data_IF_733687371274
#
_entry.id   IF_733687371274
#
_cell.length_a   1.000
_cell.length_b   1.000
_cell.length_c   1.000
_cell.angle_alpha   90.00
_cell.angle_beta   90.00
_cell.angle_gamma   90.00
#
_symmetry.space_group_name_H-M   'P 1'
#
loop_
_entity.id
_entity.type
_entity.pdbx_description
1 polymer ?
#
# COMPACT_ATOMS: atom_id res chain seq x y z
N UNK A 1 -16.93 14.30 17.31
CA UNK A 1 -16.75 12.69 17.79
C UNK A 1 -16.07 11.90 16.33
N UNK A 2 -15.08 11.83 16.08
CA UNK A 2 -15.03 10.81 14.55
C UNK A 2 -15.23 9.76 15.06
N UNK A 3 -16.13 8.84 14.44
CA UNK A 3 -16.25 7.32 14.86
C UNK A 3 -14.61 6.41 14.20
N UNK A 4 -14.30 5.81 15.91
CA UNK A 4 -13.14 5.88 16.13
C UNK A 4 -12.16 6.07 16.35
N UNK A 5 -12.49 7.25 17.27
CA UNK A 5 -11.44 8.54 17.70
C UNK A 5 -11.15 7.59 19.24
N UNK A 6 -9.62 6.95 18.92
CA UNK A 6 -8.91 6.75 20.54
C UNK A 6 -8.82 8.43 21.06
N UNK A 7 -9.36 8.14 22.25
CA UNK A 7 -9.24 9.38 23.42
C UNK A 7 -7.98 9.30 24.28
N UNK A 8 -6.81 9.11 23.64
CA UNK A 8 -5.52 9.49 23.80
C UNK A 8 -5.54 10.46 24.74
N UNK A 9 -5.52 10.85 26.25
CA UNK A 9 -5.09 11.87 26.35
C UNK A 9 -3.91 12.35 26.14
N UNK A 10 -3.90 13.37 25.27
CA UNK A 10 -2.47 14.06 24.50
C UNK A 10 -1.73 15.09 25.02
N UNK A 11 -1.01 14.29 26.14
CA UNK A 11 0.30 15.33 26.84
C UNK A 11 0.66 15.90 25.54
N UNK A 12 0.58 17.31 25.63
CA UNK A 12 1.21 18.28 25.01
C UNK A 12 1.07 19.35 26.04
N UNK A 13 1.56 20.67 25.86
CA UNK A 13 1.62 22.00 26.71
C UNK A 13 0.77 22.73 25.77
N UNK A 14 0.33 23.68 25.77
CA UNK A 14 -0.91 24.86 25.81
C UNK A 14 -0.35 25.41 24.39
N UNK A 15 0.96 25.49 24.10
CA UNK A 15 1.57 26.14 22.92
C UNK A 15 1.94 25.07 21.85
N UNK A 16 2.34 24.25 22.14
CA UNK A 16 2.22 22.71 20.87
C UNK A 16 0.62 22.58 20.41
N UNK A 17 -0.15 22.44 21.33
CA UNK A 17 -1.76 22.39 21.40
C UNK A 17 -2.27 22.99 20.22
N UNK A 18 -1.95 25.06 20.59
CA UNK A 18 -2.48 25.84 19.85
C UNK A 18 -1.48 25.94 18.56
N UNK A 19 -0.35 25.57 18.58
CA UNK A 19 0.42 25.72 17.50
C UNK A 19 0.72 25.18 15.85
N UNK A 20 0.20 23.61 16.79
CA UNK A 20 0.56 21.88 15.93
C UNK A 20 -0.86 21.38 15.96
N UNK A 21 -1.08 21.27 17.14
CA UNK A 21 -2.00 19.95 17.03
C UNK A 21 -3.62 20.58 16.74
N UNK A 22 -4.28 21.74 17.13
CA UNK A 22 -5.32 22.33 16.55
C UNK A 22 -4.97 22.25 14.95
N UNK A 23 -3.97 23.02 14.43
CA UNK A 23 -4.21 23.39 13.08
C UNK A 23 -4.31 21.94 12.21
N UNK A 24 -3.58 21.15 12.63
CA UNK A 24 -3.52 19.50 12.30
C UNK A 24 -4.44 18.33 12.40
N UNK A 25 -5.48 18.87 13.38
CA UNK A 25 -6.85 18.87 13.99
C UNK A 25 -7.59 19.38 12.86
N UNK A 26 -7.66 20.53 12.27
CA UNK A 26 -8.45 21.04 11.15
C UNK A 26 -8.33 20.49 10.22
N UNK A 27 -7.18 20.62 9.32
CA UNK A 27 -6.99 19.67 8.13
C UNK A 27 -7.12 18.46 8.27
N UNK A 28 -7.07 17.58 9.48
CA UNK A 28 -7.95 16.05 9.53
C UNK A 28 -9.38 15.96 9.36
N UNK A 29 -9.85 17.01 9.76
CA UNK A 29 -11.52 17.10 9.78
C UNK A 29 -11.69 17.17 8.22
N UNK A 30 -11.21 17.93 7.93
CA UNK A 30 -11.19 17.69 6.13
C UNK A 30 -10.28 16.86 5.29
N UNK A 31 -10.67 15.72 5.99
CA UNK A 31 -9.66 14.49 5.57
C UNK A 31 -8.19 14.64 4.46
N UNK A 32 -7.61 16.06 4.83
CA UNK A 32 -6.47 16.46 4.42
C UNK A 32 -5.20 15.75 5.44
N UNK A 33 -5.42 14.42 5.52
CA UNK A 33 -4.29 13.81 6.26
C UNK A 33 -2.81 14.10 6.09
N UNK A 34 -2.33 14.63 4.76
CA UNK A 34 -1.06 14.93 4.22
C UNK A 34 -0.73 15.93 5.27
N UNK A 35 -1.62 17.24 5.01
CA UNK A 35 -1.39 18.26 5.74
C UNK A 35 -0.99 18.22 6.95
N UNK A 36 -2.13 17.69 7.58
CA UNK A 36 -2.06 16.81 9.17
C UNK A 36 -0.96 16.43 9.30
N UNK A 37 -0.26 15.50 8.83
CA UNK A 37 1.19 15.37 9.13
C UNK A 37 1.84 16.07 8.93
N UNK A 38 2.37 16.54 7.63
CA UNK A 38 3.57 18.04 7.78
C UNK A 38 3.08 18.96 8.84
N UNK A 39 1.97 19.60 9.53
CA UNK A 39 2.05 20.30 10.16
C UNK A 39 2.74 19.68 12.14
N UNK A 40 2.73 18.02 11.55
CA UNK A 40 2.43 17.09 13.16
C UNK A 40 4.29 17.11 13.17
N UNK A 41 4.66 16.95 11.61
CA UNK A 41 6.22 16.53 11.87
C UNK A 41 7.19 17.88 11.76
N UNK A 42 6.33 19.23 11.59
CA UNK A 42 7.13 20.54 11.82
C UNK A 42 6.80 20.79 13.35
N UNK A 43 6.03 20.53 14.16
CA UNK A 43 5.52 20.38 15.67
C UNK A 43 6.96 19.59 16.64
N UNK A 44 7.46 18.12 15.71
CA UNK A 44 8.13 17.13 16.46
C UNK A 44 9.67 18.02 16.66
N UNK A 45 9.69 18.59 14.79
CA UNK A 45 11.20 19.47 15.21
C UNK A 45 11.50 20.49 15.64
N UNK A 46 10.30 20.72 16.25
CA UNK A 46 10.22 21.83 17.55
C UNK A 46 10.32 21.53 18.83
N UNK A 47 9.86 20.57 18.94
CA UNK A 47 9.44 19.67 20.64
C UNK A 47 9.08 18.28 20.04
N UNK A 48 10.61 17.10 19.90
CA UNK A 48 11.16 16.34 19.84
C UNK A 48 10.39 15.35 20.58
N UNK A 49 10.00 15.68 22.02
CA UNK A 49 9.67 14.66 23.11
C UNK A 49 7.63 14.71 23.31
N UNK A 50 7.28 15.22 22.78
CA UNK A 50 5.80 15.43 22.92
C UNK A 50 5.51 14.44 22.20
N UNK A 51 5.27 13.90 23.48
CA UNK A 51 4.14 12.64 23.30
C UNK A 51 2.85 12.63 22.35
N UNK A 52 1.86 13.74 22.71
CA UNK A 52 0.89 14.46 21.74
C UNK A 52 1.41 14.22 20.25
N UNK A 53 2.25 14.71 19.85
CA UNK A 53 2.19 15.04 18.64
C UNK A 53 2.86 13.48 18.23
N UNK A 54 4.18 12.87 18.73
CA UNK A 54 4.12 11.24 18.25
C UNK A 54 2.80 10.61 17.88
N UNK A 55 2.15 10.16 18.89
CA UNK A 55 0.81 9.76 18.29
C UNK A 55 0.34 10.36 17.08
N UNK A 56 0.25 11.80 16.99
CA UNK A 56 -0.64 12.11 15.67
C UNK A 56 0.33 11.77 15.06
N UNK A 57 1.52 12.05 14.84
CA UNK A 57 2.49 11.21 13.28
C UNK A 57 2.15 9.80 13.39
N UNK A 58 1.64 8.81 14.41
CA UNK A 58 1.63 8.01 13.55
C UNK A 58 0.14 7.83 13.41
N UNK A 59 -0.53 8.18 14.10
CA UNK A 59 -2.26 8.16 13.71
C UNK A 59 -2.44 9.08 12.10
N UNK A 60 -2.09 9.96 12.32
CA UNK A 60 -2.03 10.74 10.36
C UNK A 60 -1.53 9.79 9.72
N UNK A 61 -0.22 8.94 9.61
CA UNK A 61 0.44 8.01 8.50
C UNK A 61 -0.49 6.76 8.87
N UNK A 62 -0.86 6.24 9.92
CA UNK A 62 -1.79 5.07 9.78
C UNK A 62 -3.18 5.67 8.65
N UNK A 63 -4.14 6.48 8.76
CA UNK A 63 -5.05 7.39 7.97
C UNK A 63 -5.03 7.08 7.01
N UNK A 64 -3.19 8.04 6.69
CA UNK A 64 -2.88 7.98 4.92
C UNK A 64 -2.87 6.71 4.23
N UNK A 65 -2.67 5.81 5.12
CA UNK A 65 -1.98 4.42 4.08
C UNK A 65 -3.51 3.28 4.55
N UNK A 66 -4.15 3.83 5.41
CA UNK A 66 -5.46 3.16 5.28
C UNK A 66 -6.48 3.35 4.28
N UNK A 67 -6.24 5.05 3.99
CA UNK A 67 -7.07 5.60 2.50
C UNK A 67 -6.38 4.80 1.03
N UNK A 68 -4.84 4.96 1.21
CA UNK A 68 -4.03 3.96 0.25
C UNK A 68 -4.33 2.24 -0.06
N UNK A 69 -4.76 1.66 0.83
CA UNK A 69 -5.07 0.75 0.63
C UNK A 69 -6.30 0.30 0.56
N UNK A 70 -7.44 1.30 0.97
CA UNK A 70 -9.02 1.41 -0.02
C UNK A 70 -8.82 1.63 -1.10
N UNK A 71 -7.91 2.32 -1.51
CA UNK A 71 -7.51 2.46 -3.37
C UNK A 71 -7.51 1.39 -3.69
N UNK A 72 -6.29 0.80 -2.86
CA UNK A 72 -6.09 -0.72 -4.00
C UNK A 72 -7.31 -1.51 -4.16
N UNK A 73 -8.43 -1.83 -3.34
CA UNK A 73 -9.42 -2.59 -4.09
C UNK A 73 -9.86 -1.59 -5.00
N UNK A 74 -10.09 -0.97 -5.62
CA UNK A 74 -10.40 -0.28 -7.12
C UNK A 74 -9.37 -0.73 -8.24
N UNK A 75 -8.31 -0.91 -7.87
CA UNK A 75 -6.87 -1.26 -9.00
C UNK A 75 -7.78 -2.30 -9.80
N UNK A 76 -7.79 -1.87 -11.23
CA UNK A 76 -7.91 -3.14 -12.21
C UNK A 76 -6.94 -4.70 -11.79
N UNK A 77 -8.18 -5.62 -12.46
CA UNK A 77 -7.25 -6.89 -12.10
C UNK A 77 -6.30 -6.44 -12.63
N UNK A 78 -5.27 -7.00 -12.34
CA UNK A 78 -3.49 -7.00 -12.96
C UNK A 78 -3.66 -8.95 -13.85
N UNK A 79 -4.74 -9.89 -13.58
CA UNK A 79 -4.54 -11.03 -14.20
C UNK A 79 -6.07 -11.28 -14.41
N UNK A 80 -6.17 -11.20 -15.51
CA UNK A 80 -7.46 -11.28 -16.41
C UNK A 80 -8.02 -12.90 -16.90
N UNK A 81 -8.98 -13.68 -16.89
CA UNK A 81 -9.10 -14.83 -17.60
C UNK A 81 -9.70 -14.31 -19.16
N UNK A 82 -9.04 -14.32 -20.33
CA UNK A 82 -9.51 -14.28 -21.65
C UNK A 82 -10.60 -15.24 -22.29
N UNK A 83 -10.69 -16.53 -21.32
CA UNK A 83 -11.37 -17.42 -21.87
C UNK A 83 -10.83 -18.72 -22.44
N UNK A 84 -11.17 -19.87 -22.99
CA UNK A 84 -10.00 -21.09 -23.89
C UNK A 84 -9.42 -21.06 -22.84
N UNK A 85 -8.93 -20.90 -21.19
CA UNK A 85 -7.65 -21.58 -20.49
C UNK A 85 -6.59 -20.32 -20.93
N UNK A 86 -7.23 -19.05 -21.09
CA UNK A 86 -6.28 -17.85 -21.55
C UNK A 86 -6.18 -17.15 -20.46
N UNK A 87 -5.07 -16.44 -20.10
CA UNK A 87 -4.73 -15.69 -18.80
C UNK A 87 -3.83 -14.12 -18.98
N UNK A 88 -4.74 -13.36 -19.16
CA UNK A 88 -3.71 -11.90 -19.61
C UNK A 88 -3.06 -11.32 -18.03
N UNK A 89 -1.80 -11.00 -18.16
CA UNK A 89 -1.46 -10.76 -17.14
C UNK A 89 -0.08 -8.98 -17.54
N UNK A 90 -0.88 -8.09 -16.29
CA UNK A 90 -0.47 -6.88 -17.30
C UNK A 90 0.84 -6.27 -16.13
N UNK A 91 2.10 -6.36 -17.40
CA UNK A 91 3.00 -6.44 -16.30
C UNK A 91 3.28 -4.94 -15.84
N UNK A 92 3.09 -3.52 -16.21
CA UNK A 92 3.33 -2.29 -15.87
C UNK A 92 2.41 -2.19 -14.93
N UNK A 93 1.12 -2.00 -14.74
CA UNK A 93 -0.05 -2.23 -13.47
C UNK A 93 0.56 -3.64 -12.50
N UNK A 94 1.43 -4.67 -12.40
CA UNK A 94 1.48 -5.39 -11.67
C UNK A 94 2.81 -4.36 -10.68
N UNK A 95 3.53 -3.77 -11.87
CA UNK A 95 4.77 -3.19 -10.86
C UNK A 95 4.48 -2.09 -10.49
N UNK A 96 3.36 -1.17 -10.61
CA UNK A 96 2.56 -0.08 -9.90
C UNK A 96 1.88 -0.31 -8.70
N UNK A 97 0.84 -1.61 -9.06
CA UNK A 97 0.64 -1.75 -7.81
C UNK A 97 1.58 -2.51 -6.60
N UNK A 98 2.52 -3.03 -7.17
CA UNK A 98 3.29 -3.74 -5.82
C UNK A 98 4.33 -2.54 -5.79
N UNK A 99 4.38 -1.57 -6.28
CA UNK A 99 4.86 -0.34 -5.81
C UNK A 99 4.12 0.57 -4.44
N UNK A 100 2.87 0.34 -5.02
CA UNK A 100 1.86 1.24 -4.10
C UNK A 100 1.89 0.58 -2.73
N UNK A 101 1.94 -1.07 -2.41
CA UNK A 101 1.80 -1.86 -1.16
C UNK A 101 3.38 -1.20 -0.57
N UNK A 102 3.96 -0.87 -1.33
CA UNK A 102 5.72 -0.84 -0.43
C UNK A 102 5.42 0.66 0.06
N UNK A 103 5.00 1.74 -0.72
CA UNK A 103 4.93 2.82 -0.29
C UNK A 103 3.93 2.57 0.80
N UNK A 104 2.70 1.96 1.16
CA UNK A 104 1.98 1.77 2.44
C UNK A 104 2.50 1.16 3.46
N UNK A 105 3.09 0.09 2.90
CA UNK A 105 3.97 -0.72 4.24
C UNK A 105 5.14 0.42 4.80
N UNK A 106 5.59 1.29 4.46
CA UNK A 106 6.71 2.12 4.58
C UNK A 106 5.77 3.49 5.37
N UNK A 107 4.76 3.68 5.12
CA UNK A 107 4.03 5.03 6.07
C UNK A 107 3.61 4.16 7.40
N UNK A 108 3.04 2.73 7.50
CA UNK A 108 2.52 1.94 8.28
C UNK A 108 4.07 1.16 9.31
N UNK A 109 5.22 1.65 8.67
CA UNK A 109 6.72 1.31 9.69
C UNK A 109 6.87 2.72 10.15
N UNK A 110 6.40 3.87 9.47
CA UNK A 110 6.96 4.91 10.06
C UNK A 110 5.94 5.11 10.89
N UNK A 111 4.58 5.08 11.17
CA UNK A 111 3.64 4.83 11.86
C UNK A 111 3.73 4.13 13.28
N UNK A 112 4.36 2.92 13.08
CA UNK A 112 4.92 2.21 14.16
C UNK A 112 6.16 2.64 14.90
N UNK A 113 7.17 3.18 14.19
CA UNK A 113 8.29 3.34 14.83
C UNK A 113 7.78 4.63 15.77
N UNK A 114 7.33 5.50 15.54
CA UNK A 114 6.29 6.77 16.16
C UNK A 114 5.61 6.02 17.69
N UNK A 115 5.07 5.27 17.39
CA UNK A 115 4.47 4.21 18.57
C UNK A 115 5.16 3.76 19.09
N UNK A 116 6.28 2.98 18.85
CA UNK A 116 7.26 2.32 19.63
C UNK A 116 8.21 3.10 20.72
N UNK A 117 8.75 4.56 20.24
CA UNK A 117 9.04 5.48 20.65
C UNK A 117 8.21 5.90 21.95
N UNK A 118 6.90 6.19 21.85
CA UNK A 118 5.80 6.22 22.54
C UNK A 118 5.90 5.60 23.88
N UNK A 119 5.70 4.15 23.22
CA UNK A 119 5.94 2.86 24.16
C UNK A 119 7.06 2.82 25.21
N UNK A 120 7.99 3.44 24.33
CA UNK A 120 9.15 3.48 25.63
C UNK A 120 9.27 4.44 27.05
N UNK A 121 8.78 5.62 26.49
CA UNK A 121 7.90 6.66 27.55
C UNK A 121 6.97 6.62 27.97
N UNK A 122 5.77 5.76 27.88
CA UNK A 122 4.63 5.67 28.68
C UNK A 122 4.10 3.84 27.97
N UNK A 123 4.83 2.79 28.61
CA UNK A 123 4.61 1.69 28.62
C UNK A 123 3.27 0.73 28.41
N UNK A 124 2.36 1.50 29.74
CA UNK A 124 1.09 1.37 30.01
C UNK A 124 0.27 1.83 29.07
N UNK A 125 0.25 2.97 28.45
CA UNK A 125 -0.99 3.39 28.04
C UNK A 125 -1.88 2.08 26.95
N UNK A 126 -3.13 1.99 27.25
CA UNK A 126 -3.56 0.96 27.08
C UNK A 126 -3.96 1.16 25.45
N UNK A 127 -4.52 2.70 25.43
CA UNK A 127 -5.07 3.27 24.20
C UNK A 127 -3.51 2.88 23.04
N UNK A 128 -2.59 3.57 23.49
CA UNK A 128 -1.17 2.95 22.39
C UNK A 128 -0.72 2.07 22.39
N UNK A 129 -1.33 0.25 22.96
CA UNK A 129 -1.15 -0.63 22.72
C UNK A 129 -1.97 -1.18 21.93
N UNK A 130 -3.11 -0.79 22.21
CA UNK A 130 -4.32 -1.17 21.53
C UNK A 130 -4.35 -0.43 19.84
N UNK A 131 -3.58 0.66 19.32
CA UNK A 131 -3.28 1.42 18.12
C UNK A 131 -2.13 0.68 17.29
N UNK A 132 -1.13 0.09 18.46
CA UNK A 132 0.12 -0.52 17.70
C UNK A 132 -0.62 -1.72 16.93
N UNK A 133 -1.84 -2.40 18.04
CA UNK A 133 -2.41 -3.50 17.33
C UNK A 133 -2.63 -3.28 15.68
N UNK A 134 -3.65 -1.95 15.76
CA UNK A 134 -3.95 -2.10 14.65
C UNK A 134 -3.18 -1.60 13.64
N UNK A 135 -2.10 -1.05 13.31
CA UNK A 135 -1.13 -0.91 13.01
C UNK A 135 -0.55 -2.09 12.34
N UNK A 136 -0.24 -2.89 13.36
CA UNK A 136 0.29 -4.13 13.09
C UNK A 136 -0.21 -5.28 12.16
N UNK A 137 -1.78 -5.28 12.62
CA UNK A 137 -2.67 -5.79 11.73
C UNK A 137 -3.17 -5.07 10.34
N UNK A 138 -2.90 -4.48 10.04
CA UNK A 138 -3.13 -3.60 8.55
C UNK A 138 -1.50 -4.00 7.89
N UNK A 139 -0.32 -3.79 8.26
CA UNK A 139 0.76 -4.36 8.04
C UNK A 139 1.47 -5.75 7.91
N UNK A 140 0.16 -6.79 8.38
CA UNK A 140 0.48 -8.21 8.19
C UNK A 140 -0.36 -8.76 6.95
N UNK A 141 -1.81 -8.16 6.64
CA UNK A 141 -2.71 -7.96 6.21
C UNK A 141 -2.14 -7.49 5.16
N UNK A 142 -1.49 -6.47 4.29
CA UNK A 142 -0.85 -6.25 3.59
C UNK A 142 0.14 -6.96 3.15
N UNK A 143 1.05 -6.69 3.52
CA UNK A 143 2.32 -8.23 3.57
C UNK A 143 1.56 -9.53 3.23
N UNK A 144 0.75 -9.93 3.56
CA UNK A 144 -0.08 -11.48 2.79
C UNK A 144 -0.34 -11.18 1.65
N UNK A 145 -0.70 -9.68 1.37
CA UNK A 145 -1.70 -9.47 0.01
C UNK A 145 -0.52 -9.52 -0.89
N UNK A 146 0.52 -8.70 -0.79
CA UNK A 146 1.61 -8.50 -1.72
C UNK A 146 2.09 -9.83 -1.89
N UNK A 147 2.48 -10.66 -1.02
CA UNK A 147 3.29 -12.07 -0.99
C UNK A 147 2.67 -13.03 -2.12
N UNK A 148 1.00 -12.91 -1.67
CA UNK A 148 0.05 -13.73 -2.33
C UNK A 148 -0.35 -13.06 -3.87
N UNK A 149 0.02 -11.87 -4.29
CA UNK A 149 0.37 -11.39 -5.58
C UNK A 149 1.19 -11.45 -6.19
N UNK A 150 2.73 -12.08 -5.40
CA UNK A 150 4.33 -11.93 -5.88
C UNK A 150 4.33 -13.55 -6.11
N UNK A 151 3.85 -14.33 -5.89
CA UNK A 151 3.53 -15.53 -5.70
C UNK A 151 2.47 -16.19 -6.60
N UNK A 152 1.68 -15.25 -7.07
CA UNK A 152 0.73 -15.73 -7.78
C UNK A 152 1.37 -15.05 -9.32
N UNK A 153 2.07 -14.12 -9.36
CA UNK A 153 2.94 -13.96 -10.56
C UNK A 153 4.03 -14.73 -11.04
N UNK A 154 4.75 -14.92 -9.70
CA UNK A 154 5.88 -16.35 -9.73
C UNK A 154 5.87 -17.74 -10.49
N UNK A 155 4.28 -17.80 -10.25
CA UNK A 155 3.81 -19.28 -10.56
C UNK A 155 2.57 -18.69 -12.05
N UNK A 156 3.14 -17.92 -12.81
CA UNK A 156 2.75 -17.93 -14.08
C UNK A 156 4.12 -18.03 -14.46
N UNK A 157 3.62 -18.90 -15.40
CA UNK A 157 5.30 -19.38 -16.01
C UNK A 157 6.49 -18.14 -16.31
N UNK A 158 7.26 -18.71 -15.59
CA UNK A 158 8.47 -18.02 -15.72
C UNK A 158 9.24 -18.00 -17.67
N UNK A 159 9.07 -17.01 -18.47
CA UNK A 159 8.96 -17.18 -19.40
C UNK A 159 10.20 -15.85 -19.81
N UNK A 160 11.25 -16.11 -18.75
CA UNK A 160 12.06 -15.18 -18.85
C UNK A 160 12.89 -15.02 -20.02
N UNK A 161 13.09 -14.21 -20.93
CA UNK A 161 13.47 -14.27 -21.99
C UNK A 161 12.57 -15.32 -23.19
N UNK A 162 11.76 -15.04 -22.77
CA UNK A 162 10.69 -16.26 -23.85
C UNK A 162 10.46 -15.22 -25.34
N UNK A 163 10.12 -15.78 -26.28
CA UNK A 163 9.67 -15.29 -27.51
C UNK A 163 7.67 -15.14 -27.40
N UNK A 164 7.12 -14.06 -28.04
CA UNK A 164 5.92 -14.19 -28.41
C UNK A 164 5.40 -14.96 -29.58
N UNK A 165 4.81 -16.01 -29.83
CA UNK A 165 4.82 -17.05 -30.64
C UNK A 165 3.69 -16.56 -31.84
N UNK A 166 3.35 -15.36 -31.92
CA UNK A 166 2.94 -15.02 -33.09
C UNK A 166 3.95 -13.87 -33.64
N UNK A 167 4.47 -13.21 -33.27
CA UNK A 167 5.91 -12.68 -34.33
C UNK A 167 7.16 -12.30 -33.95
N UNK A 168 7.54 -13.19 -33.19
CA UNK A 168 8.62 -13.55 -32.77
C UNK A 168 9.81 -12.52 -31.89
N UNK A 169 9.01 -11.70 -31.38
CA UNK A 169 9.68 -10.52 -30.50
C UNK A 169 10.04 -11.55 -29.37
N UNK A 170 10.45 -10.96 -28.56
CA UNK A 170 11.32 -10.82 -26.98
C UNK A 170 9.76 -10.37 -26.56
N UNK A 171 9.40 -11.20 -24.94
CA UNK A 171 8.59 -10.57 -24.29
C UNK A 171 9.33 -9.95 -23.12
N UNK A 172 8.86 -8.70 -22.85
CA UNK A 172 9.09 -7.96 -21.58
C UNK A 172 7.88 -8.14 -20.54
N UNK A 173 8.33 -8.51 -19.37
CA UNK A 173 7.12 -8.27 -18.55
C UNK A 173 6.47 -6.96 -17.71
N UNK A 174 7.87 -6.09 -17.65
CA UNK A 174 7.80 -5.12 -17.44
C UNK A 174 6.96 -3.78 -17.53
N UNK A 175 6.72 -3.90 -18.79
CA UNK A 175 6.15 -3.08 -19.39
C UNK A 175 5.27 -3.03 -20.76
N UNK A 176 4.34 -4.79 -20.95
CA UNK A 176 3.59 -5.28 -21.67
C UNK A 176 2.59 -6.26 -21.36
N UNK A 177 1.69 -5.84 -21.81
CA UNK A 177 0.22 -6.91 -21.69
C UNK A 177 0.24 -8.82 -22.64
N UNK A 178 0.62 -9.20 -21.65
CA UNK A 178 0.99 -10.87 -22.26
C UNK A 178 0.01 -12.03 -21.76
N UNK A 179 -0.28 -12.34 -22.78
CA UNK A 179 -1.10 -13.99 -22.70
C UNK A 179 -0.90 -14.44 -22.71
N UNK A 180 -0.71 -15.27 -21.67
CA UNK A 180 -0.38 -16.62 -21.70
C UNK A 180 -1.79 -17.90 -21.78
N UNK A 181 -1.28 -19.47 -22.92
CA UNK A 181 -2.50 -19.89 -22.83
C UNK A 181 -1.57 -21.16 -22.89
N UNK A 182 -2.11 -22.21 -22.04
CA UNK A 182 -1.36 -23.84 -21.99
C UNK A 182 -1.78 -24.55 -23.18
N UNK A 183 -1.58 -25.02 -24.32
CA UNK A 183 -1.58 -25.96 -25.61
C UNK A 183 -1.61 -26.97 -24.75
N UNK A 184 -1.94 -28.49 -25.44
CA UNK A 184 -1.77 -29.53 -24.87
C UNK A 184 -0.21 -30.31 -24.33
N UNK A 185 0.75 -29.09 -24.79
CA UNK A 185 1.99 -29.92 -24.25
C UNK A 185 2.71 -29.01 -24.35
N UNK A 186 2.73 -27.80 -24.71
CA UNK A 186 3.73 -26.38 -23.81
C UNK A 186 2.57 -25.40 -23.29
N UNK A 187 3.36 -24.70 -22.27
CA UNK A 187 2.69 -23.33 -22.22
C UNK A 187 2.88 -21.74 -23.59
N UNK A 188 2.46 -21.42 -23.97
CA UNK A 188 2.16 -20.03 -25.17
C UNK A 188 2.35 -19.04 -24.15
N UNK A 189 2.86 -17.92 -25.11
CA UNK A 189 3.24 -16.86 -24.38
C UNK A 189 2.99 -15.47 -25.89
N UNK A 190 2.34 -14.83 -25.48
CA UNK A 190 1.86 -14.25 -26.93
C UNK A 190 2.07 -12.19 -26.19
N UNK A 191 2.32 -11.83 -27.42
CA UNK A 191 2.04 -10.31 -26.89
C UNK A 191 -0.05 -9.94 -26.99
N UNK A 192 -0.32 -9.54 -26.16
CA UNK A 192 -1.82 -9.27 -26.66
C UNK A 192 -2.31 -9.43 -27.99
N UNK A 193 -1.72 -7.99 -28.75
CA UNK A 193 -2.01 -7.53 -29.96
C UNK A 193 -2.07 -8.43 -30.87
N UNK A 194 -0.95 -9.80 -30.47
CA UNK A 194 -0.90 -10.89 -31.82
C UNK A 194 -1.08 -12.22 -30.83
N UNK A 195 -2.01 -12.07 -29.99
CA UNK A 195 -2.83 -13.34 -29.94
C UNK A 195 -4.18 -13.19 -30.12
N UNK A 196 -5.10 -11.71 -30.34
CA UNK A 196 -6.14 -10.91 -30.44
C UNK A 196 -6.06 -11.55 -32.23
N UNK A 197 -5.38 -10.86 -32.59
CA UNK A 197 -5.12 -11.17 -34.40
C UNK A 197 -5.50 -12.50 -34.75
N UNK A 198 -4.54 -13.56 -33.81
CA UNK A 198 -4.89 -14.97 -34.31
C UNK A 198 -6.36 -15.36 -33.99
N UNK A 199 -7.22 -14.92 -32.81
CA UNK A 199 -8.01 -15.18 -32.52
C UNK A 199 -9.73 -14.97 -33.36
N UNK A 200 -9.04 -14.09 -34.64
CA UNK A 200 -9.99 -13.75 -35.48
C UNK A 200 -9.61 -14.43 -36.67
N UNK A 201 -8.86 -14.96 -36.84
CA UNK A 201 -8.56 -16.11 -38.10
C UNK A 201 -9.32 -17.99 -37.74
#
# INVERSE_FOLDING_TARGET
>A
VAEGGFDVPLKCSPEEYKHFVEPAMQEAQNSNFPSALDIVENGLNAHPASEGLMFLKAYFGYKIADSMSNELSSFPKVIQPLGNGALMVDGAMTSQLLGKFQEIVGLLSEAEESINELLQVNPHSQEVVAFKGYIDSKKNQLGQESENMKATISNTPNIAGGFCIGCRKSISYDAQKVVFRKSASRLEAWHLPCFQSKAKN
#
